data_IF_610934240354
#
_entry.id   IF_610934240354
#
_cell.length_a   1.000
_cell.length_b   1.000
_cell.length_c   1.000
_cell.angle_alpha   90.00
_cell.angle_beta   90.00
_cell.angle_gamma   90.00
#
_symmetry.space_group_name_H-M   'P 1'
#
loop_
_entity.id
_entity.type
_entity.pdbx_description
1 polymer ?
#
# COMPACT_ATOMS: atom_id res chain seq x y z
N UNK A 1 49.43 -4.13 -46.76
CA UNK A 1 48.51 -3.03 -46.05
C UNK A 1 47.32 -3.66 -45.73
N UNK A 2 46.54 -4.90 -46.04
CA UNK A 2 45.35 -5.40 -45.49
C UNK A 2 45.31 -5.69 -43.85
N UNK A 3 46.81 -6.31 -43.63
CA UNK A 3 46.83 -6.81 -42.80
C UNK A 3 46.85 -5.70 -41.01
N UNK A 4 47.41 -4.26 -41.63
CA UNK A 4 46.84 -3.19 -40.19
C UNK A 4 45.39 -3.02 -40.01
N UNK A 5 44.89 -2.56 -41.31
CA UNK A 5 43.64 -2.04 -41.40
C UNK A 5 42.49 -3.40 -40.71
N UNK A 6 42.49 -4.75 -40.91
CA UNK A 6 41.54 -5.54 -39.97
C UNK A 6 42.01 -5.19 -38.43
N UNK A 7 42.98 -5.28 -37.72
CA UNK A 7 43.34 -5.22 -36.39
C UNK A 7 42.36 -3.66 -35.66
N UNK A 8 42.89 -2.71 -36.58
CA UNK A 8 41.64 -0.81 -36.43
C UNK A 8 40.13 -1.63 -36.64
N UNK A 9 40.05 -2.49 -37.26
CA UNK A 9 38.38 -2.75 -37.38
C UNK A 9 38.22 -3.53 -36.17
N UNK A 10 39.03 -4.55 -35.97
CA UNK A 10 38.39 -5.50 -34.39
C UNK A 10 38.71 -4.84 -33.59
N UNK A 11 39.21 -3.04 -33.18
CA UNK A 11 39.81 -2.32 -31.95
C UNK A 11 38.33 -1.51 -31.75
N UNK A 12 37.69 -1.09 -32.87
CA UNK A 12 36.76 -0.61 -33.17
C UNK A 12 35.84 -1.15 -32.34
N UNK A 13 35.52 -2.87 -33.24
CA UNK A 13 34.30 -3.41 -33.13
C UNK A 13 34.21 -4.28 -31.67
N UNK A 14 35.22 -3.81 -30.80
CA UNK A 14 35.67 -4.58 -28.88
C UNK A 14 34.68 -3.44 -28.34
N UNK A 15 35.44 -2.01 -29.02
CA UNK A 15 34.81 -0.87 -28.08
C UNK A 15 33.43 -0.72 -28.41
N UNK A 16 32.95 -0.61 -29.91
CA UNK A 16 31.58 -0.88 -29.75
C UNK A 16 31.02 -1.72 -28.78
N UNK A 17 30.86 -3.23 -29.09
CA UNK A 17 30.11 -3.73 -28.16
C UNK A 17 30.38 -3.95 -27.10
N UNK A 18 31.41 -3.24 -25.95
CA UNK A 18 31.89 -2.67 -24.57
C UNK A 18 31.04 -1.42 -24.50
N UNK A 19 30.72 -0.36 -25.47
CA UNK A 19 29.70 0.55 -24.66
C UNK A 19 28.51 -0.05 -25.03
N UNK A 20 28.37 -0.69 -26.34
CA UNK A 20 26.79 -1.36 -26.00
C UNK A 20 26.50 -1.94 -24.68
N UNK A 21 27.29 -2.83 -24.21
CA UNK A 21 27.48 -3.65 -23.05
C UNK A 21 26.81 -2.66 -21.76
N UNK A 22 27.79 -1.51 -21.44
CA UNK A 22 27.29 -1.17 -20.70
C UNK A 22 26.65 -0.19 -20.90
N UNK A 23 25.89 0.52 -21.90
CA UNK A 23 24.75 1.37 -21.80
C UNK A 23 23.14 0.23 -21.48
N UNK A 24 23.67 -1.14 -22.02
CA UNK A 24 22.25 -2.01 -21.46
C UNK A 24 22.57 -2.05 -20.01
N UNK A 25 23.76 -2.57 -19.48
CA UNK A 25 23.69 -2.84 -18.13
C UNK A 25 23.27 -1.35 -17.29
N UNK A 26 23.34 0.24 -17.74
CA UNK A 26 22.96 1.14 -16.52
C UNK A 26 21.69 1.13 -17.16
N UNK A 27 20.47 0.87 -18.57
CA UNK A 27 19.28 0.91 -18.73
C UNK A 27 18.47 -0.23 -17.40
N UNK A 28 19.31 -1.31 -17.55
CA UNK A 28 18.71 -2.54 -16.65
C UNK A 28 19.07 -2.07 -14.74
N UNK A 29 20.08 -1.06 -14.83
CA UNK A 29 19.72 -1.13 -13.17
C UNK A 29 18.97 0.23 -12.76
N UNK A 30 18.87 1.05 -13.79
CA UNK A 30 17.91 2.16 -13.71
C UNK A 30 16.28 1.74 -13.92
N UNK A 31 16.25 0.61 -14.46
CA UNK A 31 14.64 -0.40 -14.51
C UNK A 31 15.13 -0.64 -12.73
N UNK A 32 15.60 -1.03 -12.52
CA UNK A 32 15.60 -2.01 -11.76
C UNK A 32 15.45 -0.74 -10.33
N UNK A 33 15.87 0.41 -10.34
CA UNK A 33 15.89 1.29 -8.93
C UNK A 33 14.48 2.09 -9.26
N UNK A 34 14.37 1.80 -10.60
CA UNK A 34 12.50 2.93 -10.72
C UNK A 34 11.88 1.74 -9.83
N UNK A 35 11.74 0.08 -10.07
CA UNK A 35 11.05 -0.50 -9.61
C UNK A 35 11.17 -0.95 -8.20
N UNK A 36 12.27 -0.95 -7.65
CA UNK A 36 12.62 -0.62 -6.01
C UNK A 36 11.87 0.76 -5.59
N UNK A 37 12.20 1.98 -5.75
CA UNK A 37 11.36 2.87 -5.93
C UNK A 37 10.05 2.91 -5.69
N UNK A 38 8.81 2.37 -6.65
CA UNK A 38 7.72 1.82 -7.24
C UNK A 38 7.20 1.01 -5.85
N UNK A 39 8.27 -0.08 -4.80
CA UNK A 39 7.94 -0.90 -4.06
C UNK A 39 8.03 0.12 -2.77
N UNK A 40 8.83 0.51 -2.72
CA UNK A 40 8.71 1.51 -1.11
C UNK A 40 7.80 2.22 -1.21
N UNK A 41 7.42 3.22 -2.29
CA UNK A 41 6.41 4.01 -2.45
C UNK A 41 4.82 3.48 -2.16
N UNK A 42 4.54 2.07 -2.37
CA UNK A 42 3.67 1.32 -2.34
C UNK A 42 3.69 0.80 -0.87
N UNK A 43 4.60 0.40 -0.52
CA UNK A 43 4.65 0.03 0.81
C UNK A 43 4.81 1.54 2.03
N UNK A 44 4.74 2.46 1.94
CA UNK A 44 4.58 3.48 2.40
C UNK A 44 3.30 3.87 2.89
N UNK A 45 2.46 3.59 1.52
CA UNK A 45 1.33 4.07 0.75
C UNK A 45 0.38 2.92 2.37
N UNK A 46 0.77 1.98 2.16
CA UNK A 46 -0.04 0.76 2.68
C UNK A 46 0.19 1.29 4.06
N UNK A 47 1.45 1.32 4.55
CA UNK A 47 1.69 1.74 6.64
C UNK A 47 0.65 2.87 6.80
N UNK A 48 0.99 4.30 6.20
CA UNK A 48 0.09 5.47 6.02
C UNK A 48 -1.77 4.79 6.57
N UNK A 49 -2.23 4.03 5.21
CA UNK A 49 -3.41 3.63 5.03
C UNK A 49 -3.91 2.65 6.64
N UNK A 50 -2.57 1.86 7.17
CA UNK A 50 -3.03 1.21 8.44
C UNK A 50 -3.16 2.17 9.71
N UNK A 51 -2.43 3.09 9.56
CA UNK A 51 -2.15 3.59 10.66
C UNK A 51 -3.55 4.43 11.03
N UNK A 52 -3.82 5.24 10.13
CA UNK A 52 -5.22 6.21 9.41
C UNK A 52 -6.39 5.03 10.36
N UNK A 53 -6.22 3.58 9.47
CA UNK A 53 -7.16 2.56 10.11
C UNK A 53 -7.04 2.50 11.78
N UNK A 54 -6.35 2.29 12.56
CA UNK A 54 -6.42 2.09 13.60
C UNK A 54 -6.87 3.48 14.55
N UNK A 55 -6.39 4.33 14.23
CA UNK A 55 -6.52 6.06 14.63
C UNK A 55 -7.99 5.92 14.66
N UNK A 56 -8.91 5.46 13.36
CA UNK A 56 -10.11 5.50 13.21
C UNK A 56 -10.93 4.68 14.09
N UNK A 57 -10.44 3.14 14.69
CA UNK A 57 -10.53 2.73 14.98
C UNK A 57 -10.74 2.85 16.94
N UNK A 58 -9.65 3.54 17.27
CA UNK A 58 -9.70 4.03 18.62
C UNK A 58 -10.14 5.16 19.26
N UNK A 59 -10.45 5.97 18.00
CA UNK A 59 -11.80 7.09 18.20
C UNK A 59 -13.31 6.40 18.23
N UNK A 60 -13.58 5.63 17.66
CA UNK A 60 -14.56 5.16 17.48
C UNK A 60 -14.77 4.49 19.12
N UNK A 61 -13.96 3.24 19.76
CA UNK A 61 -13.81 2.85 20.83
C UNK A 61 -14.26 3.92 22.05
N UNK A 62 -13.49 5.04 21.96
CA UNK A 62 -13.73 5.76 22.55
C UNK A 62 -14.87 6.63 23.39
N UNK A 63 -14.99 6.77 21.77
CA UNK A 63 -16.16 7.90 21.60
C UNK A 63 -17.84 6.53 22.51
N UNK A 64 -17.22 5.39 22.17
CA UNK A 64 -18.55 4.31 22.42
C UNK A 64 -18.78 4.31 23.78
N UNK A 65 -17.34 4.56 24.41
CA UNK A 65 -17.16 4.25 26.34
C UNK A 65 -17.86 5.36 26.95
N UNK A 66 -17.87 6.51 26.13
CA UNK A 66 -18.84 7.82 26.87
C UNK A 66 -19.88 7.52 26.87
N UNK A 67 -20.77 7.06 26.07
CA UNK A 67 -22.29 7.21 26.08
C UNK A 67 -23.27 6.83 27.75
N UNK A 68 -22.00 5.60 28.53
CA UNK A 68 -22.62 4.93 28.81
C UNK A 68 -22.22 5.64 30.42
N UNK A 69 -22.79 6.63 30.87
CA UNK A 69 -22.77 7.42 31.84
C UNK A 69 -23.61 8.82 31.84
N UNK A 70 -24.92 8.74 31.87
CA UNK A 70 -26.18 8.93 32.06
C UNK A 70 -27.17 8.66 31.73
N UNK A 71 -28.11 7.51 32.80
CA UNK A 71 -29.17 7.28 33.11
C UNK A 71 -29.31 7.48 34.43
N UNK A 72 -29.44 7.90 35.88
CA UNK A 72 -30.21 7.91 36.39
C UNK A 72 -31.71 7.93 36.27
N UNK A 73 -32.53 7.04 37.34
CA UNK A 73 -34.13 7.32 37.01
C UNK A 73 -34.95 6.51 36.23
N UNK A 74 -35.42 5.41 37.00
CA UNK A 74 -37.06 5.32 36.82
C UNK A 74 -37.86 3.99 35.80
N UNK A 75 -38.16 3.28 36.58
CA UNK A 75 -39.33 2.27 36.47
C UNK A 75 -39.83 1.75 34.99
N UNK A 76 -39.87 0.46 35.45
CA UNK A 76 -41.47 -0.16 35.17
C UNK A 76 -40.91 -0.71 33.34
N UNK A 77 -41.35 -1.82 33.08
CA UNK A 77 -41.98 -2.24 31.85
C UNK A 77 -41.43 -2.70 30.29
N UNK A 78 -41.59 -3.56 30.35
CA UNK A 78 -41.84 -4.78 29.03
C UNK A 78 -41.35 -4.81 27.42
N UNK A 79 -40.45 -5.19 27.01
CA UNK A 79 -40.26 -5.98 25.56
C UNK A 79 -40.22 -4.70 24.56
N UNK A 80 -38.60 -4.57 23.96
CA UNK A 80 -38.69 -4.81 22.31
C UNK A 80 -37.08 -4.41 22.46
N UNK A 81 -36.48 -4.68 21.60
CA UNK A 81 -35.14 -4.65 20.76
C UNK A 81 -34.02 -4.11 21.59
N UNK A 82 -33.60 -5.22 22.31
CA UNK A 82 -31.97 -4.86 22.88
C UNK A 82 -30.86 -5.81 21.59
N UNK A 83 -30.72 -5.04 20.51
CA UNK A 83 -30.12 -6.04 19.28
C UNK A 83 -29.34 -4.82 18.60
N UNK A 84 -29.49 -3.63 18.58
CA UNK A 84 -29.17 -2.59 17.76
C UNK A 84 -27.77 -1.95 17.53
N UNK A 85 -27.65 -1.67 18.74
CA UNK A 85 -26.19 -0.88 19.23
C UNK A 85 -24.82 -1.66 18.73
N UNK A 86 -25.09 -2.34 19.27
CA UNK A 86 -23.85 -3.49 18.75
C UNK A 86 -23.36 -3.60 17.84
N UNK A 87 -24.78 -4.01 16.99
CA UNK A 87 -24.68 -4.40 15.54
C UNK A 87 -24.39 -3.24 14.59
N UNK A 88 -24.58 -1.66 14.71
CA UNK A 88 -24.15 -0.58 14.28
C UNK A 88 -22.32 -0.73 13.94
N UNK A 89 -22.20 -0.86 15.32
CA UNK A 89 -20.46 0.01 15.52
C UNK A 89 -19.79 -1.22 14.73
N UNK A 90 -19.72 -2.41 14.55
CA UNK A 90 -19.81 -3.59 14.29
C UNK A 90 -19.38 -3.68 13.00
N UNK A 91 -20.84 -3.46 12.03
CA UNK A 91 -20.67 -2.89 10.92
C UNK A 91 -20.15 -1.80 10.34
N UNK A 92 -20.11 -0.82 10.94
CA UNK A 92 -19.13 0.19 10.77
C UNK A 92 -17.37 -0.35 10.94
N UNK A 93 -17.47 -0.80 11.50
CA UNK A 93 -15.72 -1.32 11.92
C UNK A 93 -15.31 -2.49 10.36
N UNK A 94 -16.23 -3.35 9.90
CA UNK A 94 -16.11 -4.16 8.81
C UNK A 94 -16.56 -4.01 7.81
N UNK A 95 -17.35 -2.97 7.97
CA UNK A 95 -17.30 -2.20 6.02
C UNK A 95 -16.13 -1.18 5.84
N UNK A 96 -15.63 -0.52 6.68
CA UNK A 96 -14.36 0.46 7.11
C UNK A 96 -13.16 -0.69 6.56
N UNK A 97 -13.09 -1.75 7.14
CA UNK A 97 -12.05 -3.21 6.85
C UNK A 97 -12.18 -3.83 5.68
N UNK A 98 -13.17 -3.87 5.18
CA UNK A 98 -13.47 -4.22 3.91
C UNK A 98 -13.29 -3.20 2.57
N UNK A 99 -13.46 -1.93 3.19
CA UNK A 99 -13.36 -0.99 1.81
C UNK A 99 -11.85 -0.97 1.89
N UNK A 100 -10.85 -0.78 3.27
CA UNK A 100 -9.73 -0.23 3.43
C UNK A 100 -8.82 -2.14 2.29
N UNK A 101 -9.63 -3.22 2.31
CA UNK A 101 -8.55 -4.30 2.20
C UNK A 101 -8.98 -3.95 0.17
N UNK A 102 -10.35 -3.90 0.28
CA UNK A 102 -10.52 -3.47 -1.40
C UNK A 102 -9.57 -2.26 -1.93
N UNK A 103 -8.97 -1.63 -1.30
CA UNK A 103 -8.56 -0.28 -2.29
C UNK A 103 -6.92 -0.82 -1.84
N UNK A 104 -6.66 -1.73 -0.99
CA UNK A 104 -5.28 -1.69 -1.10
C UNK A 104 -5.23 -2.78 -2.36
N UNK A 105 -5.83 -3.96 -2.04
CA UNK A 105 -5.65 -5.05 -3.08
C UNK A 105 -6.28 -4.46 -4.75
N UNK A 106 -6.62 -3.36 -4.85
CA UNK A 106 -6.77 -2.38 -6.01
C UNK A 106 -5.76 -1.80 -5.94
N UNK A 107 -5.55 -1.21 -5.29
CA UNK A 107 -3.61 -0.43 -5.65
C UNK A 107 -2.39 -0.98 -5.84
N UNK A 108 -2.63 -2.71 -5.01
CA UNK A 108 -1.70 -3.90 -5.46
C UNK A 108 -1.58 -4.42 -7.20
N UNK A 109 -2.82 -4.46 -6.99
CA UNK A 109 -3.51 -5.41 -8.51
C UNK A 109 -3.01 -4.15 -9.87
N UNK A 110 -3.60 -3.69 -9.61
CA UNK A 110 -3.45 -2.99 -10.75
C UNK A 110 -2.19 -1.78 -10.84
N UNK A 111 -0.94 -2.03 -10.37
CA UNK A 111 0.58 -1.59 -9.98
C UNK A 111 0.81 -3.15 -10.62
#
# INVERSE_FOLDING_TARGET
MLSAGLLVYQEVVVVVVVVVVVVVVVVVVVEVVVVVVVVVVVVVVVVVVVVVVVEVVVVVVVTSSSRSSSSSCSSSSSSSSSGSSSRLVAVDVISVVEVVVVVVLVVVVDN
#
